data_IF_624232386143
#
_entry.id   IF_624232386143
#
_cell.length_a   1.000
_cell.length_b   1.000
_cell.length_c   1.000
_cell.angle_alpha   90.00
_cell.angle_beta   90.00
_cell.angle_gamma   90.00
#
_symmetry.space_group_name_H-M   'P 1'
#
loop_
_entity.id
_entity.type
_entity.pdbx_description
1 polymer ?
#
# COMPACT_ATOMS: atom_id res chain seq x y z
N UNK A 1 11.13 29.17 26.39
CA UNK A 1 10.15 28.03 27.43
C UNK A 1 8.93 27.87 26.75
N UNK A 2 8.23 28.48 26.78
CA UNK A 2 6.33 28.13 26.23
C UNK A 2 6.13 27.25 25.02
N UNK A 3 7.30 27.85 23.68
CA UNK A 3 7.04 27.02 22.62
C UNK A 3 7.88 26.04 22.52
N UNK A 4 8.76 25.41 23.78
CA UNK A 4 9.47 23.87 23.57
C UNK A 4 8.36 23.39 24.56
N UNK A 5 7.67 23.70 25.11
CA UNK A 5 6.47 23.00 26.29
C UNK A 5 5.58 22.64 25.31
N UNK A 6 4.77 23.52 24.55
CA UNK A 6 4.29 23.23 23.28
C UNK A 6 4.41 22.32 22.15
N UNK A 7 5.84 22.34 21.86
CA UNK A 7 6.21 21.44 20.63
C UNK A 7 6.24 20.23 21.75
N UNK A 8 6.57 20.17 22.90
CA UNK A 8 6.95 18.88 23.83
C UNK A 8 5.38 18.14 24.21
N UNK A 9 4.68 19.14 24.15
CA UNK A 9 3.32 18.35 24.42
C UNK A 9 2.74 18.20 23.20
N UNK A 10 2.86 18.27 21.74
CA UNK A 10 2.48 17.93 20.33
C UNK A 10 2.90 16.80 20.45
N UNK A 11 4.43 16.70 20.76
CA UNK A 11 5.03 15.58 20.22
C UNK A 11 4.44 14.41 20.75
N UNK A 12 4.47 14.35 22.45
CA UNK A 12 3.49 13.27 23.44
C UNK A 12 2.29 13.41 22.93
N UNK A 13 1.43 13.85 22.49
CA UNK A 13 0.00 13.33 21.36
C UNK A 13 0.50 12.79 20.37
N UNK A 14 1.41 13.52 19.64
CA UNK A 14 1.06 11.96 18.41
C UNK A 14 2.07 10.85 18.70
N UNK A 15 2.79 10.72 19.77
CA UNK A 15 3.29 9.56 20.41
C UNK A 15 1.72 8.62 21.03
N UNK A 16 1.03 8.84 21.78
CA UNK A 16 -0.10 8.94 22.33
C UNK A 16 -1.15 8.32 21.49
N UNK A 17 -1.72 9.17 19.88
CA UNK A 17 -2.22 8.35 18.95
C UNK A 17 -1.18 7.77 18.19
N UNK A 18 0.08 7.34 18.03
CA UNK A 18 0.11 6.54 17.52
C UNK A 18 0.20 4.84 17.85
N UNK A 19 0.52 4.97 19.47
CA UNK A 19 0.29 3.64 20.41
C UNK A 19 -1.00 3.32 20.13
N UNK A 20 -1.96 4.39 20.75
CA UNK A 20 -3.19 4.03 20.03
C UNK A 20 -3.50 3.47 18.67
N UNK A 21 -3.36 3.66 17.63
CA UNK A 21 -3.59 3.26 16.65
C UNK A 21 -2.90 2.01 16.68
N UNK A 22 -1.73 1.39 16.57
CA UNK A 22 -0.94 0.62 17.20
C UNK A 22 -1.35 -0.52 18.04
N UNK A 23 -1.91 -0.53 19.15
CA UNK A 23 -2.32 -1.02 20.19
C UNK A 23 -3.63 -1.14 20.37
N UNK A 24 -4.38 -0.27 20.41
CA UNK A 24 -5.98 -0.04 21.27
C UNK A 24 -6.61 0.75 20.57
N UNK A 25 -6.58 0.79 19.26
CA UNK A 25 -7.56 1.01 18.45
C UNK A 25 -8.62 -0.38 18.14
N UNK A 26 -10.26 0.07 18.24
CA UNK A 26 -11.15 -0.67 18.11
C UNK A 26 -10.86 -1.07 16.74
N UNK A 27 -11.75 -1.74 16.10
CA UNK A 27 -12.40 -2.08 15.26
C UNK A 27 -13.51 -0.74 14.32
N UNK A 28 -12.68 -0.54 13.56
CA UNK A 28 -13.38 0.36 12.63
C UNK A 28 -14.00 -0.28 11.39
N UNK A 29 -14.00 -1.35 10.87
CA UNK A 29 -15.26 -2.31 10.13
C UNK A 29 -16.11 -1.57 9.69
N UNK A 30 -17.09 -1.79 11.14
CA UNK A 30 -18.41 -1.20 10.81
C UNK A 30 -18.68 -0.09 10.41
N UNK A 31 -17.85 1.28 10.61
CA UNK A 31 -18.12 2.40 9.77
C UNK A 31 -17.18 2.32 8.54
N UNK A 32 -16.45 1.34 7.99
CA UNK A 32 -16.38 0.89 6.61
C UNK A 32 -17.26 0.53 5.94
N UNK A 33 -17.90 -0.34 6.60
CA UNK A 33 -19.25 -1.00 5.78
C UNK A 33 -20.42 0.38 5.85
N UNK A 34 -20.32 1.04 6.57
CA UNK A 34 -21.31 2.07 6.20
C UNK A 34 -21.32 2.78 5.06
N UNK A 35 -19.82 3.34 5.79
CA UNK A 35 -19.35 4.02 4.27
C UNK A 35 -19.81 3.69 2.63
N UNK A 36 -19.68 2.65 2.29
CA UNK A 36 -19.92 1.78 1.65
C UNK A 36 -21.74 2.03 1.51
N UNK A 37 -22.23 1.65 2.02
CA UNK A 37 -23.77 1.68 2.23
C UNK A 37 -24.21 2.59 1.92
N UNK A 38 -23.45 4.48 2.74
CA UNK A 38 -24.36 5.46 2.17
C UNK A 38 -23.83 5.86 0.38
N UNK A 39 -22.53 5.14 -0.04
CA UNK A 39 -22.02 5.75 -1.42
C UNK A 39 -23.20 4.66 -2.22
N UNK A 40 -23.75 3.09 -1.98
CA UNK A 40 -24.48 3.25 -3.04
C UNK A 40 -25.92 3.55 -2.71
N UNK A 41 -26.39 3.74 -1.52
CA UNK A 41 -27.63 4.88 -1.20
C UNK A 41 -27.83 6.06 -1.86
N UNK A 42 -26.56 6.21 -2.61
CA UNK A 42 -26.06 7.71 -2.94
C UNK A 42 -25.76 7.58 -4.39
N UNK A 43 -26.52 6.33 -4.90
CA UNK A 43 -26.44 5.61 -6.29
C UNK A 43 -24.94 6.09 -7.01
N UNK A 44 -23.90 5.43 -6.01
CA UNK A 44 -22.48 5.65 -6.85
C UNK A 44 -22.53 4.10 -7.42
N UNK A 45 -21.71 3.95 -8.42
CA UNK A 45 -21.20 2.94 -9.15
C UNK A 45 -19.94 2.48 -8.30
N UNK A 46 -19.42 1.88 -7.63
CA UNK A 46 -17.88 1.37 -6.74
C UNK A 46 -17.41 0.54 -7.79
N UNK A 47 -16.20 0.78 -8.09
CA UNK A 47 -15.39 0.47 -9.04
C UNK A 47 -13.79 0.28 -8.55
N UNK A 48 -13.48 -1.36 -8.93
CA UNK A 48 -11.75 -1.36 -8.73
C UNK A 48 -11.21 -0.34 -9.47
N UNK A 49 -9.67 0.16 -9.38
CA UNK A 49 -9.08 1.02 -10.32
C UNK A 49 -9.06 0.32 -11.47
N UNK A 50 -8.80 -0.76 -11.68
CA UNK A 50 -9.20 -1.27 -12.87
C UNK A 50 -10.01 -1.21 -13.54
N UNK A 51 -11.54 -1.66 -12.78
CA UNK A 51 -12.75 -1.63 -13.30
C UNK A 51 -13.29 -0.02 -13.94
N UNK A 52 -12.29 0.87 -13.36
CA UNK A 52 -12.75 2.21 -13.53
C UNK A 52 -11.46 3.06 -14.85
N UNK A 53 -10.37 2.39 -14.69
CA UNK A 53 -9.82 2.42 -15.80
C UNK A 53 -10.29 1.80 -17.10
N UNK A 54 -11.18 0.86 -17.58
CA UNK A 54 -11.83 0.77 -18.37
C UNK A 54 -13.20 1.65 -18.99
N UNK A 55 -13.76 2.29 -17.46
CA UNK A 55 -14.72 3.14 -17.86
C UNK A 55 -14.14 4.13 -18.74
N UNK A 56 -12.55 5.23 -18.15
CA UNK A 56 -11.35 5.75 -19.43
C UNK A 56 -11.19 5.28 -19.99
N UNK A 57 -11.49 3.93 -20.45
CA UNK A 57 -10.83 3.23 -21.89
C UNK A 57 -12.01 3.71 -22.69
N UNK A 58 -13.31 3.44 -22.37
CA UNK A 58 -14.52 3.75 -23.02
C UNK A 58 -15.05 4.86 -23.44
N UNK A 59 -14.15 6.29 -23.05
CA UNK A 59 -14.48 7.44 -23.08
C UNK A 59 -14.66 8.50 -21.78
N UNK A 60 -14.58 7.91 -21.32
CA UNK A 60 -14.29 8.58 -19.59
C UNK A 60 -15.66 8.40 -18.94
N UNK A 61 -15.50 9.06 -17.45
CA UNK A 61 -17.47 8.87 -16.55
C UNK A 61 -17.94 9.84 -17.81
N UNK A 62 -19.42 9.01 -17.69
CA UNK A 62 -20.44 9.50 -18.42
C UNK A 62 -21.13 11.00 -17.15
N UNK A 63 -21.23 11.79 -17.72
CA UNK A 63 -22.46 13.03 -17.12
C UNK A 63 -23.21 12.41 -16.04
N UNK A 64 -23.58 12.95 -14.99
CA UNK A 64 -24.45 12.66 -14.46
C UNK A 64 -24.58 11.22 -13.87
N UNK A 65 -23.76 10.70 -13.77
CA UNK A 65 -23.31 9.31 -12.79
C UNK A 65 -22.55 9.42 -12.20
N UNK A 66 -22.15 8.58 -10.94
CA UNK A 66 -21.37 9.14 -9.80
C UNK A 66 -20.67 7.51 -9.59
N UNK A 67 -19.62 8.16 -9.39
CA UNK A 67 -18.30 7.07 -9.47
C UNK A 67 -17.21 6.83 -8.31
N UNK A 68 -17.47 5.48 -7.47
CA UNK A 68 -16.64 5.95 -6.22
C UNK A 68 -15.81 4.25 -6.62
N UNK A 69 -14.15 4.88 -6.68
CA UNK A 69 -13.18 3.85 -7.27
C UNK A 69 -12.37 3.90 -5.56
N UNK A 70 -12.25 2.27 -5.24
CA UNK A 70 -12.03 1.76 -3.71
C UNK A 70 -10.45 1.22 -4.26
N UNK A 71 -9.50 1.38 -3.41
CA UNK A 71 -8.13 1.03 -3.33
C UNK A 71 -7.78 0.44 -1.58
N UNK A 72 -7.33 -0.58 -1.84
CA UNK A 72 -6.65 -0.91 -0.32
C UNK A 72 -5.07 -1.23 -0.69
N UNK A 73 -4.16 -0.82 0.41
CA UNK A 73 -2.57 -0.62 -0.07
C UNK A 73 -2.87 -1.80 1.54
N UNK A 74 -2.32 -3.33 1.04
CA UNK A 74 -2.37 -3.87 2.11
C UNK A 74 -0.71 -3.92 2.80
N UNK A 75 -0.32 -2.98 3.33
CA UNK A 75 0.98 -3.02 3.93
C UNK A 75 1.80 -3.93 4.38
N UNK A 76 0.74 -4.63 5.53
CA UNK A 76 1.06 -5.15 6.65
C UNK A 76 -0.08 -6.28 7.43
N UNK A 77 -1.38 -6.12 7.34
CA UNK A 77 -2.12 -6.51 7.77
C UNK A 77 -3.37 -7.31 6.57
N UNK A 78 -2.89 -8.62 6.30
CA UNK A 78 -4.09 -9.27 5.37
C UNK A 78 -4.92 -9.98 5.91
N UNK A 79 -5.25 -10.09 7.41
CA UNK A 79 -6.25 -10.73 8.08
C UNK A 79 -7.80 -9.18 8.10
N UNK A 80 -7.20 -8.18 8.14
CA UNK A 80 -7.80 -7.39 8.46
C UNK A 80 -8.44 -7.33 6.44
N UNK A 81 -7.72 -6.86 5.57
CA UNK A 81 -7.68 -7.06 4.38
C UNK A 81 -8.62 -7.89 3.77
N UNK A 82 -8.82 -9.34 4.50
CA UNK A 82 -9.76 -10.42 4.23
C UNK A 82 -11.13 -9.79 4.76
N UNK A 83 -11.30 -9.16 5.81
CA UNK A 83 -12.26 -9.03 6.43
C UNK A 83 -13.51 -7.53 5.74
N UNK A 84 -12.40 -6.71 4.80
CA UNK A 84 -12.66 -5.76 4.19
C UNK A 84 -13.30 -6.17 2.87
N UNK A 85 -12.17 -6.98 2.45
CA UNK A 85 -12.91 -7.94 0.90
C UNK A 85 -14.44 -8.46 1.54
N UNK A 86 -14.42 -9.50 2.41
CA UNK A 86 -15.60 -10.15 2.38
C UNK A 86 -16.65 -9.08 3.33
N UNK A 87 -16.53 -7.94 3.35
CA UNK A 87 -17.81 -6.56 3.62
C UNK A 87 -18.01 -5.86 1.99
N UNK A 88 -17.09 -5.92 1.10
CA UNK A 88 -16.99 -5.19 -0.20
C UNK A 88 -18.32 -6.79 -1.00
N UNK A 89 -17.22 -8.04 -0.46
CA UNK A 89 -18.45 -9.21 -1.04
C UNK A 89 -19.93 -8.48 -1.16
N UNK A 90 -19.90 -8.79 0.18
CA UNK A 90 -21.09 -9.04 0.40
C UNK A 90 -22.29 -7.45 0.40
N UNK A 91 -21.67 -6.47 0.24
CA UNK A 91 -22.91 -5.60 -0.45
C UNK A 91 -22.92 -5.69 -2.33
N UNK A 92 -21.60 -6.39 -2.62
CA UNK A 92 -21.75 -6.40 -4.20
C UNK A 92 -21.06 -5.41 -4.94
N UNK A 93 -19.88 -5.52 -4.52
CA UNK A 93 -19.51 -4.03 -5.11
C UNK A 93 -17.52 -4.75 -5.01
N UNK A 94 -16.79 -3.73 -5.70
CA UNK A 94 -15.53 -4.25 -6.03
C UNK A 94 -14.72 -3.26 -5.80
N UNK A 95 -13.26 -3.53 -5.41
CA UNK A 95 -11.91 -2.72 -5.23
C UNK A 95 -10.74 -3.18 -5.46
N UNK A 96 -10.01 -2.67 -5.84
CA UNK A 96 -8.74 -2.80 -5.53
C UNK A 96 -7.64 -3.10 -4.52
N UNK A 97 -7.22 -4.18 -4.35
CA UNK A 97 -6.18 -4.61 -3.13
C UNK A 97 -4.55 -5.08 -3.76
N UNK A 98 -3.86 -4.00 -3.04
CA UNK A 98 -2.48 -3.83 -3.74
C UNK A 98 -1.36 -4.76 -2.83
N UNK A 99 -1.14 -5.06 -2.79
CA UNK A 99 -0.20 -6.35 -2.09
C UNK A 99 1.48 -5.86 -2.16
N UNK A 100 2.08 -5.58 -1.17
CA UNK A 100 3.64 -5.58 -0.87
C UNK A 100 3.89 -7.28 -1.01
N UNK A 101 5.45 -7.02 -1.51
CA UNK A 101 6.18 -8.56 -1.08
C UNK A 101 5.66 -8.90 -0.07
N UNK A 102 6.15 -8.15 1.53
CA UNK A 102 6.03 -9.00 2.38
C UNK A 102 4.34 -9.19 2.90
N UNK A 103 3.35 -9.05 2.31
CA UNK A 103 1.94 -9.50 2.35
C UNK A 103 0.89 -9.81 1.33
N UNK A 104 1.89 -10.86 0.38
CA UNK A 104 1.71 -11.01 -0.52
C UNK A 104 0.51 -12.53 0.16
N UNK A 105 -0.52 -12.57 -0.40
CA UNK A 105 -1.30 -13.87 0.14
C UNK A 105 -1.87 -14.25 -1.63
N UNK A 106 -1.26 -15.09 -2.06
CA UNK A 106 -2.00 -15.83 -3.30
C UNK A 106 -3.31 -16.51 -3.31
N UNK A 107 -3.93 -17.26 -2.32
CA UNK A 107 -5.30 -17.19 -2.08
C UNK A 107 -5.93 -16.70 -2.41
N UNK A 108 -6.13 -15.27 -1.39
CA UNK A 108 -6.60 -14.11 -0.75
C UNK A 108 -6.49 -13.51 -2.67
N UNK A 109 -5.49 -13.08 -2.68
CA UNK A 109 -5.51 -12.77 -4.31
C UNK A 109 -6.28 -13.41 -5.98
N UNK A 110 -6.19 -14.53 -5.66
CA UNK A 110 -6.92 -14.92 -6.72
C UNK A 110 -8.67 -14.82 -6.30
N UNK A 111 -8.88 -15.05 -4.89
CA UNK A 111 -10.40 -14.77 -4.26
C UNK A 111 -10.86 -13.80 -4.78
N UNK A 112 -9.93 -13.02 -4.96
CA UNK A 112 -11.00 -11.26 -4.78
C UNK A 112 -10.60 -11.08 -6.37
N UNK A 113 -9.67 -12.20 -7.34
CA UNK A 113 -10.07 -11.64 -9.06
C UNK A 113 -11.07 -12.92 -9.08
N UNK A 114 -10.88 -13.95 -9.00
CA UNK A 114 -12.20 -14.72 -9.28
C UNK A 114 -13.66 -14.02 -8.98
N UNK A 115 -14.06 -12.79 -8.17
CA UNK A 115 -14.92 -13.01 -7.67
C UNK A 115 -14.90 -11.32 -8.00
N UNK A 116 -14.34 -10.49 -9.30
CA UNK A 116 -14.47 -9.61 -9.79
C UNK A 116 -13.64 -8.28 -9.58
N UNK A 117 -13.34 -8.55 -8.08
CA UNK A 117 -11.86 -7.39 -7.69
C UNK A 117 -11.08 -7.89 -8.30
N UNK A 118 -10.14 -6.53 -8.17
CA UNK A 118 -8.33 -6.57 -8.19
C UNK A 118 -7.91 -6.88 -7.09
N UNK A 119 -6.30 -7.66 -7.91
CA UNK A 119 -5.52 -8.15 -6.68
C UNK A 119 -4.51 -7.78 -7.26
N UNK A 120 -3.21 -6.62 -7.19
CA UNK A 120 -2.24 -6.56 -8.11
C UNK A 120 -0.97 -6.31 -6.65
N UNK A 121 0.39 -5.92 -7.31
CA UNK A 121 1.31 -5.64 -6.79
C UNK A 121 1.40 -3.69 -6.22
N UNK A 122 1.96 -4.02 -5.51
CA UNK A 122 2.08 -2.34 -4.04
C UNK A 122 3.65 -2.58 -3.96
N UNK A 123 4.63 -1.66 -4.94
CA UNK A 123 5.81 -2.16 -5.43
C UNK A 123 6.64 -0.94 -4.85
N UNK A 124 7.57 -1.23 -4.09
CA UNK A 124 9.03 -0.34 -3.52
C UNK A 124 10.36 -0.62 -3.89
N UNK A 125 10.71 -0.90 -5.25
CA UNK A 125 11.85 -1.04 -5.64
C UNK A 125 12.85 -0.37 -5.60
N UNK A 126 12.58 1.11 -5.36
CA UNK A 126 13.40 2.57 -4.97
C UNK A 126 13.56 2.87 -3.52
N UNK A 127 12.71 2.10 -2.54
CA UNK A 127 13.26 2.37 -0.93
C UNK A 127 13.88 0.89 -1.09
N UNK A 128 13.42 0.30 -1.50
CA UNK A 128 14.41 -1.50 -1.41
C UNK A 128 15.93 -1.67 -1.62
N UNK A 129 16.22 -1.49 -3.01
CA UNK A 129 17.19 -1.05 -3.51
C UNK A 129 18.36 0.34 -2.80
N UNK A 130 17.65 0.73 -2.37
CA UNK A 130 17.97 2.38 -2.06
C UNK A 130 18.42 2.07 -0.84
N UNK A 131 17.54 1.41 0.17
CA UNK A 131 18.04 1.19 1.28
C UNK A 131 19.21 0.03 1.37
N UNK A 132 19.35 -0.90 0.64
CA UNK A 132 20.09 -2.12 0.22
C UNK A 132 21.65 -1.61 -0.08
N UNK A 133 21.71 -0.41 -0.82
CA UNK A 133 22.63 -0.06 -1.60
C UNK A 133 23.21 1.27 -0.57
N UNK A 134 22.22 1.69 0.49
CA UNK A 134 22.60 2.95 1.19
C UNK A 134 22.69 4.21 0.37
N UNK A 135 22.00 4.39 -0.77
CA UNK A 135 22.04 5.58 -1.40
C UNK A 135 21.34 6.89 -0.78
N UNK A 136 21.59 7.91 -0.81
CA UNK A 136 21.87 8.91 -0.27
C UNK A 136 21.27 10.04 -0.67
N UNK A 137 21.61 10.35 -2.22
CA UNK A 137 20.73 11.38 -3.27
C UNK A 137 20.40 10.95 -4.19
N UNK A 138 19.48 11.87 -4.83
CA UNK A 138 18.80 11.44 -5.97
C UNK A 138 19.94 11.18 -6.97
N UNK A 139 21.43 12.33 -7.33
CA UNK A 139 22.23 11.66 -8.62
C UNK A 139 22.46 10.07 -8.18
N UNK A 140 22.68 9.19 -7.11
CA UNK A 140 22.69 7.91 -7.22
C UNK A 140 21.80 6.99 -7.31
N UNK A 141 20.04 7.41 -7.06
CA UNK A 141 19.30 6.69 -7.53
C UNK A 141 19.40 7.01 -9.01
N UNK A 142 18.61 7.78 -9.67
CA UNK A 142 19.20 7.69 -11.10
C UNK A 142 20.05 7.08 -11.73
N UNK A 143 21.43 6.70 -11.48
CA UNK A 143 22.00 5.72 -11.80
C UNK A 143 22.02 4.39 -11.90
N UNK A 144 21.19 4.17 -10.31
CA UNK A 144 20.93 2.88 -10.20
C UNK A 144 19.33 2.43 -10.50
N UNK A 145 18.36 3.50 -11.14
CA UNK A 145 17.07 3.57 -11.96
C UNK A 145 16.89 1.83 -12.80
N UNK A 146 18.08 1.94 -13.69
CA UNK A 146 17.77 1.02 -14.77
C UNK A 146 17.72 -0.63 -13.73
N UNK A 147 18.54 -0.71 -13.04
CA UNK A 147 18.88 -2.13 -11.86
C UNK A 147 17.56 -1.94 -11.25
N UNK A 148 16.59 -1.08 -11.16
CA UNK A 148 15.15 -0.94 -9.65
C UNK A 148 14.45 -1.48 -11.06
N UNK A 149 14.53 -0.67 -11.90
CA UNK A 149 13.37 -1.57 -13.26
C UNK A 149 13.32 -2.88 -13.19
N UNK A 150 14.69 -2.59 -13.92
CA UNK A 150 14.85 -4.41 -14.01
C UNK A 150 14.15 -5.44 -12.82
N UNK A 151 14.72 -5.09 -11.64
CA UNK A 151 13.75 -5.61 -10.28
C UNK A 151 12.25 -5.63 -10.30
N UNK A 152 12.05 -4.42 -10.66
CA UNK A 152 10.68 -4.31 -10.68
C UNK A 152 10.02 -5.75 -11.87
N UNK A 153 10.58 -5.43 -13.45
CA UNK A 153 9.88 -5.79 -14.20
C UNK A 153 9.90 -7.80 -14.03
N UNK A 154 11.14 -7.91 -13.28
CA UNK A 154 10.96 -9.83 -12.60
C UNK A 154 10.17 -9.94 -11.92
N UNK A 155 10.36 -9.15 -10.72
CA UNK A 155 8.92 -9.52 -9.56
C UNK A 155 8.04 -9.25 -9.95
N UNK A 156 7.45 -8.31 -11.20
CA UNK A 156 6.19 -8.50 -11.27
C UNK A 156 5.80 -9.57 -12.64
N UNK A 157 6.81 -10.20 -13.56
CA UNK A 157 6.71 -11.38 -14.25
C UNK A 157 6.20 -12.48 -13.14
N UNK A 158 7.12 -12.26 -12.45
CA UNK A 158 7.35 -13.91 -10.88
C UNK A 158 6.03 -13.52 -10.33
N UNK A 159 5.67 -12.62 -9.97
CA UNK A 159 3.80 -12.65 -8.95
C UNK A 159 3.00 -12.82 -10.42
N UNK A 160 2.97 -12.80 -11.55
CA UNK A 160 1.82 -13.04 -12.83
C UNK A 160 1.86 -14.60 -12.54
N UNK A 161 3.08 -15.02 -12.52
CA UNK A 161 3.42 -16.55 -13.15
C UNK A 161 2.71 -16.95 -12.10
N UNK A 162 2.93 -16.54 -10.39
CA UNK A 162 2.65 -17.76 -9.20
C UNK A 162 1.19 -17.54 -8.98
N UNK A 163 0.28 -16.14 -9.13
CA UNK A 163 -0.86 -15.69 -8.66
C UNK A 163 -1.69 -16.25 -10.22
N UNK A 164 -0.93 -16.58 -11.40
CA UNK A 164 -2.04 -16.53 -12.79
C UNK A 164 -2.86 -14.93 -13.15
N UNK A 165 -2.62 -14.18 -12.25
CA UNK A 165 -3.32 -12.61 -12.35
C UNK A 165 -2.63 -11.77 -13.48
N UNK A 166 -3.44 -10.83 -14.06
CA UNK A 166 -2.94 -10.11 -15.21
C UNK A 166 -2.56 -8.59 -14.33
N UNK A 167 -2.38 -8.07 -13.60
CA UNK A 167 -1.86 -7.05 -12.76
C UNK A 167 -1.52 -6.05 -13.67
N UNK A 168 -2.70 -5.84 -14.32
CA UNK A 168 -2.34 -4.48 -15.52
C UNK A 168 -2.41 -3.05 -14.63
N UNK A 169 -2.67 -2.59 -13.58
CA UNK A 169 -2.91 -1.64 -12.44
C UNK A 169 -1.76 -1.65 -11.60
N UNK A 170 -0.97 -1.17 -11.11
CA UNK A 170 -0.19 -1.23 -9.94
C UNK A 170 0.12 -0.14 -9.30
N UNK A 171 0.23 -0.23 -7.88
CA UNK A 171 0.59 0.87 -6.51
C UNK A 171 1.74 1.35 -6.57
N UNK A 172 2.25 2.41 -6.23
CA UNK A 172 3.92 2.31 -5.59
C UNK A 172 3.65 2.67 -4.12
N UNK A 173 4.09 2.07 -2.97
CA UNK A 173 3.84 2.06 -2.18
C UNK A 173 5.25 3.41 -1.25
N UNK A 174 4.47 4.03 -0.02
CA UNK A 174 5.21 5.32 0.19
C UNK A 174 6.29 4.69 1.57
N UNK A 175 7.28 4.79 1.42
CA UNK A 175 8.70 4.23 2.62
C UNK A 175 8.95 5.70 3.04
N UNK A 176 9.69 5.65 4.24
CA UNK A 176 10.33 6.55 5.01
C UNK A 176 11.74 6.79 4.01
N UNK A 177 12.45 5.92 2.87
CA UNK A 177 13.77 6.44 2.19
C UNK A 177 12.79 7.05 1.37
N UNK A 178 11.70 6.34 0.66
CA UNK A 178 11.24 7.70 -0.70
C UNK A 178 11.47 9.81 -0.28
N UNK A 179 10.61 9.80 1.20
CA UNK A 179 9.94 11.14 1.73
C UNK A 179 11.59 11.31 2.28
N UNK A 180 12.95 10.98 2.46
CA UNK A 180 13.55 11.44 2.88
C UNK A 180 14.75 12.10 1.10
N UNK A 181 14.58 11.51 0.80
CA UNK A 181 15.32 11.96 -0.79
C UNK A 181 14.35 12.42 -1.66
N UNK A 182 12.92 12.95 -1.41
CA UNK A 182 11.78 13.05 -2.39
C UNK A 182 11.93 12.87 -3.47
N UNK A 183 11.62 11.57 -3.77
CA UNK A 183 11.88 10.65 -5.22
C UNK A 183 10.47 9.71 -4.61
N UNK A 184 9.41 9.65 -5.16
CA UNK A 184 8.75 8.24 -4.91
C UNK A 184 8.79 7.18 -5.81
N UNK A 185 7.92 6.26 -5.54
CA UNK A 185 8.06 4.53 -5.92
C UNK A 185 7.76 5.01 -7.73
N UNK A 186 6.80 5.30 -8.02
CA UNK A 186 6.29 5.79 -9.24
C UNK A 186 7.35 6.04 -10.13
N UNK A 187 8.30 7.06 -10.09
CA UNK A 187 9.44 7.21 -10.83
C UNK A 187 9.98 6.29 -11.68
N UNK A 188 9.47 4.71 -10.96
CA UNK A 188 9.97 3.42 -11.95
C UNK A 188 9.20 3.93 -13.34
N UNK A 189 8.00 4.00 -13.44
CA UNK A 189 7.07 3.60 -14.25
C UNK A 189 7.13 5.08 -15.00
N UNK A 190 7.37 6.31 -14.94
CA UNK A 190 7.31 7.41 -15.52
C UNK A 190 8.39 6.60 -17.27
N UNK A 191 9.12 6.10 -17.39
CA UNK A 191 9.34 5.64 -18.79
C UNK A 191 8.64 4.34 -19.38
N UNK A 192 8.28 5.02 -20.56
CA UNK A 192 7.25 4.00 -21.43
C UNK A 192 7.67 2.48 -21.95
N UNK A 193 9.07 2.98 -22.18
CA UNK A 193 9.49 1.60 -22.58
C UNK A 193 9.07 0.30 -21.02
N UNK A 194 9.27 0.60 -19.85
CA UNK A 194 9.19 -0.33 -19.04
C UNK A 194 7.76 -0.97 -18.86
N UNK A 195 6.73 -0.12 -18.81
CA UNK A 195 5.23 -0.09 -18.89
C UNK A 195 5.09 -1.19 -20.33
N UNK A 196 5.27 -0.74 -21.75
CA UNK A 196 5.43 -1.95 -22.72
C UNK A 196 6.33 -2.89 -22.18
N UNK A 197 7.47 -3.22 -21.86
CA UNK A 197 7.74 -4.36 -21.80
C UNK A 197 7.27 -5.19 -20.18
N UNK A 198 7.08 -4.47 -19.56
CA UNK A 198 5.50 -5.13 -18.09
C UNK A 198 4.29 -5.09 -18.33
N UNK A 199 3.16 -4.69 -20.07
CA UNK A 199 2.59 -4.52 -19.73
C UNK A 199 1.57 -4.08 -18.76
N UNK A 200 2.13 -3.36 -18.20
CA UNK A 200 1.16 -1.76 -17.06
C UNK A 200 0.69 -0.91 -17.90
N UNK A 201 -0.47 -1.01 -17.72
CA UNK A 201 -1.23 -0.10 -18.27
C UNK A 201 -1.35 1.28 -17.25
N UNK A 202 -1.73 1.32 -16.24
CA UNK A 202 -2.03 2.43 -15.50
C UNK A 202 -1.11 2.20 -13.88
N UNK A 203 -0.39 2.95 -13.86
CA UNK A 203 -0.32 3.39 -12.15
C UNK A 203 -0.57 4.54 -11.53
N UNK A 204 -1.47 3.82 -10.17
CA UNK A 204 -2.47 4.73 -9.12
C UNK A 204 -2.39 6.01 -9.03
N UNK A 205 -1.46 6.55 -9.32
CA UNK A 205 -1.01 8.29 -9.17
C UNK A 205 -1.18 8.78 -10.77
N UNK A 206 -1.36 8.15 -11.99
CA UNK A 206 -1.07 8.13 -13.16
C UNK A 206 -1.89 9.51 -13.45
N UNK A 207 -1.30 10.62 -13.89
CA UNK A 207 -2.57 11.86 -14.03
C UNK A 207 -3.66 11.46 -15.38
N UNK A 208 -3.88 10.44 -16.28
CA UNK A 208 -4.62 9.84 -17.07
C UNK A 208 -5.70 9.63 -16.60
N UNK A 209 -5.27 9.20 -15.21
CA UNK A 209 -6.68 8.79 -14.14
C UNK A 209 -6.96 9.63 -13.43
N UNK A 210 -6.25 10.32 -12.61
CA UNK A 210 -6.43 11.36 -11.71
C UNK A 210 -7.09 12.50 -11.84
N UNK A 211 -7.09 13.06 -13.58
CA UNK A 211 -7.48 13.95 -13.93
C UNK A 211 -9.11 14.05 -14.02
N UNK A 212 -9.78 12.63 -13.67
CA UNK A 212 -10.94 12.94 -13.41
C UNK A 212 -11.49 12.81 -11.93
N UNK A 213 -10.83 12.47 -11.09
CA UNK A 213 -11.05 12.35 -9.29
C UNK A 213 -11.65 13.82 -9.28
N UNK A 214 -12.67 13.82 -8.56
CA UNK A 214 -13.11 15.38 -8.07
C UNK A 214 -12.56 15.62 -6.56
N UNK A 215 -12.86 14.69 -6.13
CA UNK A 215 -12.51 14.12 -4.45
C UNK A 215 -11.52 12.78 -4.50
N UNK A 216 -10.78 13.05 -3.19
CA UNK A 216 -9.70 12.03 -3.09
C UNK A 216 -9.29 12.24 -1.50
N UNK A 217 -9.60 11.10 -1.05
CA UNK A 217 -9.72 11.05 0.28
C UNK A 217 -8.73 9.36 0.50
N UNK A 218 -7.76 9.44 1.74
CA UNK A 218 -7.23 8.18 2.36
C UNK A 218 -7.11 8.32 3.34
N UNK A 219 -7.23 6.99 4.15
CA UNK A 219 -7.55 7.04 5.51
C UNK A 219 -5.91 7.34 6.17
N UNK A 220 -5.80 7.60 7.46
CA UNK A 220 -4.81 7.95 8.34
C UNK A 220 -4.99 7.65 9.59
N UNK A 221 -4.07 7.91 10.27
CA UNK A 221 -3.75 7.33 11.87
C UNK A 221 -4.85 8.11 12.77
N UNK A 222 -5.16 7.78 13.77
CA UNK A 222 -5.86 8.74 15.05
C UNK A 222 -5.32 10.31 14.98
N UNK A 223 -6.15 11.14 15.32
CA UNK A 223 -7.27 11.26 15.68
C UNK A 223 -8.10 11.91 14.28
N UNK A 224 -7.80 11.77 13.04
CA UNK A 224 -7.73 12.43 12.15
C UNK A 224 -8.86 11.62 11.30
N UNK A 225 -8.63 10.33 11.50
CA UNK A 225 -8.51 9.31 10.59
C UNK A 225 -8.81 9.16 9.07
N UNK A 226 -8.46 10.09 8.29
CA UNK A 226 -9.18 10.70 7.20
C UNK A 226 -7.88 11.74 6.94
N UNK A 227 -7.38 11.74 5.34
CA UNK A 227 -6.66 13.20 4.58
C UNK A 227 -7.71 13.32 3.22
N UNK A 228 -7.51 14.34 2.79
CA UNK A 228 -7.47 15.85 3.54
C UNK A 228 -8.94 15.97 4.35
N UNK A 229 -10.20 15.51 4.25
CA UNK A 229 -11.18 14.99 4.68
C UNK A 229 -11.42 14.19 5.00
N UNK A 230 -13.20 13.79 5.81
CA UNK A 230 -13.59 13.04 5.45
C UNK A 230 -15.00 12.26 4.16
N UNK A 231 -14.62 11.25 3.65
CA UNK A 231 -15.35 11.01 2.40
C UNK A 231 -16.80 10.58 2.70
N UNK A 232 -17.18 10.98 3.75
CA UNK A 232 -18.70 10.63 4.07
C UNK A 232 -18.91 12.35 3.22
N UNK A 233 -18.36 13.39 3.53
CA UNK A 233 -18.81 14.79 3.16
C UNK A 233 -18.71 14.69 1.74
N UNK A 234 -17.91 14.02 0.71
CA UNK A 234 -17.90 13.76 -0.85
C UNK A 234 -19.16 13.52 -1.05
N UNK A 235 -19.25 12.30 -0.10
CA UNK A 235 -20.56 11.41 -0.82
C UNK A 235 -21.92 12.09 -0.68
N UNK A 236 -22.05 13.47 0.64
CA UNK A 236 -23.26 13.93 0.66
C UNK A 236 -22.96 14.78 -0.17
N UNK A 237 -22.11 15.43 -0.69
CA UNK A 237 -22.07 16.60 -1.51
C UNK A 237 -22.24 16.14 -3.42
N UNK A 238 -22.23 14.50 -3.19
CA UNK A 238 -22.47 13.92 -4.23
C UNK A 238 -21.46 14.65 -5.46
N UNK A 239 -19.83 14.48 -4.88
CA UNK A 239 -18.96 14.24 -6.25
C UNK A 239 -18.72 13.50 -7.22
N UNK A 240 -18.70 13.75 -8.02
CA UNK A 240 -19.09 12.97 -9.61
C UNK A 240 -17.82 11.62 -9.72
N UNK A 241 -16.65 12.15 -9.07
CA UNK A 241 -15.97 10.54 -9.47
C UNK A 241 -15.15 10.73 -7.70
N UNK A 242 -15.51 10.16 -6.64
CA UNK A 242 -14.12 9.99 -5.52
C UNK A 242 -13.75 9.14 -5.27
N UNK A 243 -12.11 9.24 -5.72
CA UNK A 243 -11.31 8.19 -5.26
C UNK A 243 -11.09 7.76 -3.75
N UNK A 244 -10.94 6.84 -3.32
CA UNK A 244 -10.68 6.62 -1.68
C UNK A 244 -9.65 5.18 -1.57
N UNK A 245 -8.27 5.77 -0.60
CA UNK A 245 -7.56 5.14 -0.53
C UNK A 245 -7.55 5.01 0.92
N UNK A 246 -7.77 3.08 1.17
CA UNK A 246 -7.64 2.84 2.86
C UNK A 246 -6.09 1.87 2.59
N UNK A 247 -6.09 1.69 4.23
CA UNK A 247 -4.97 0.79 4.87
C UNK A 247 -5.23 0.18 5.10
N UNK A 248 -5.52 -1.82 5.51
CA UNK A 248 -5.94 -2.10 6.42
C UNK A 248 -5.48 -2.26 7.53
N UNK A 249 -4.32 -1.74 7.96
CA UNK A 249 -3.69 -1.43 9.58
C UNK A 249 -4.44 -0.21 9.79
N UNK A 250 -4.90 0.22 9.51
CA UNK A 250 -5.97 1.41 9.72
C UNK A 250 -7.44 1.59 10.40
N UNK A 251 -8.02 0.30 9.92
CA UNK A 251 -8.91 -0.20 10.69
C UNK A 251 -9.20 -1.04 11.24
N UNK A 252 -8.84 -1.82 11.93
CA UNK A 252 -8.19 -2.55 13.22
C UNK A 252 -6.79 -2.89 13.80
N UNK A 253 -6.99 -2.73 14.74
CA UNK A 253 -5.60 -2.92 14.98
C UNK A 253 -4.83 -4.68 15.25
N UNK A 254 -3.95 -4.63 14.69
CA UNK A 254 -2.74 -6.04 15.12
C UNK A 254 -1.69 -5.85 15.75
N UNK A 255 -1.92 -6.11 16.67
CA UNK A 255 -0.81 -5.33 17.97
C UNK A 255 0.48 -5.98 17.50
N UNK A 256 0.10 -7.44 17.24
CA UNK A 256 1.77 -8.04 17.11
C UNK A 256 2.12 -7.79 15.34
N UNK A 257 1.19 -7.61 14.55
CA UNK A 257 1.99 -7.30 13.13
C UNK A 257 2.78 -5.81 13.15
N UNK A 258 1.92 -4.90 14.08
CA UNK A 258 2.27 -3.82 14.01
C UNK A 258 3.72 -3.65 14.83
N UNK A 259 4.07 -4.35 15.86
CA UNK A 259 5.36 -4.39 16.70
C UNK A 259 6.27 -4.75 15.43
N UNK A 260 6.10 -5.90 14.89
CA UNK A 260 6.91 -6.39 13.85
C UNK A 260 7.29 -5.44 12.57
N UNK A 261 6.44 -4.86 12.49
CA UNK A 261 6.86 -3.76 11.65
C UNK A 261 7.61 -2.84 12.01
N UNK A 262 7.12 -2.40 13.23
CA UNK A 262 7.80 -0.77 13.79
C UNK A 262 9.16 -1.62 14.16
N UNK A 263 10.07 -2.80 14.78
CA UNK A 263 10.54 -3.41 14.70
C UNK A 263 11.63 -3.58 13.67
N UNK A 264 10.93 -3.70 12.20
CA UNK A 264 11.60 -4.06 11.14
C UNK A 264 12.09 -2.43 10.66
N UNK A 265 11.02 -1.21 10.62
CA UNK A 265 11.10 -0.22 10.29
C UNK A 265 12.41 0.47 10.94
N UNK A 266 12.50 0.03 12.37
CA UNK A 266 13.55 1.05 13.13
C UNK A 266 15.04 0.25 12.72
N UNK A 267 15.16 -1.20 12.44
CA UNK A 267 15.90 -2.08 12.38
C UNK A 267 16.92 -1.74 10.68
N UNK A 268 15.63 -1.32 9.97
CA UNK A 268 15.96 -0.75 8.38
C UNK A 268 17.08 0.35 8.46
N UNK A 269 16.44 1.42 9.22
CA UNK A 269 16.74 2.67 9.25
C UNK A 269 17.92 2.89 10.17
N UNK A 270 18.22 1.78 10.70
CA UNK A 270 19.99 1.51 11.46
C UNK A 270 21.05 0.85 10.92
N UNK A 271 20.31 -0.06 9.95
CA UNK A 271 21.49 -0.69 8.70
C UNK A 271 21.75 0.23 7.61
N UNK A 272 20.41 1.60 7.28
CA UNK A 272 20.94 2.33 6.19
C UNK A 272 21.86 2.95 6.72
N UNK A 273 21.82 3.57 8.29
CA UNK A 273 22.99 4.64 8.80
C UNK A 273 24.30 4.28 8.86
N UNK A 274 24.15 2.73 9.51
CA UNK A 274 25.23 1.73 9.34
C UNK A 274 26.03 1.69 8.28
N UNK A 275 25.34 1.01 6.86
CA UNK A 275 25.97 1.06 5.34
C UNK A 275 26.82 2.70 5.22
N UNK A 276 25.50 3.46 5.50
CA UNK A 276 26.08 5.05 4.57
C UNK A 276 27.08 5.48 5.27
N UNK A 277 27.27 4.93 6.63
CA UNK A 277 28.84 5.42 7.30
C UNK A 277 29.66 4.57 7.34
N UNK A 278 30.40 3.29 6.29
CA UNK A 278 30.60 2.92 6.10
C UNK A 278 31.05 1.60 7.11
N UNK A 279 30.62 1.70 7.79
CA UNK A 279 30.45 0.38 8.99
C UNK A 279 29.86 -1.30 9.07
N UNK A 280 29.15 -1.06 7.97
CA UNK A 280 28.88 -2.25 7.42
C UNK A 280 28.97 -2.97 5.88
N UNK A 281 29.90 -3.59 5.11
CA UNK A 281 29.60 -3.54 3.87
C UNK A 281 29.47 -5.40 3.88
N UNK A 282 28.23 -5.20 2.84
CA UNK A 282 27.67 -6.97 2.86
C UNK A 282 28.80 -7.28 1.62
N UNK A 283 29.31 -8.55 1.88
CA UNK A 283 29.51 -9.34 0.81
C UNK A 283 28.71 -9.64 -0.09
N UNK A 284 28.39 -9.78 -0.97
CA UNK A 284 27.45 -9.83 -2.88
C UNK A 284 27.43 -11.17 -2.40
N UNK A 285 25.85 -11.71 -1.96
CA UNK A 285 25.15 -13.15 -2.14
C UNK A 285 24.59 -13.62 -0.57
N UNK A 286 24.54 -12.27 0.54
CA UNK A 286 24.37 -13.54 1.86
C UNK A 286 22.68 -13.48 2.47
N UNK A 287 21.81 -14.32 1.85
CA UNK A 287 20.84 -15.02 2.18
C UNK A 287 19.46 -14.29 2.74
N UNK A 288 19.56 -13.43 2.51
CA UNK A 288 18.08 -12.43 2.84
C UNK A 288 16.97 -12.14 1.88
N UNK A 289 17.79 -11.77 0.68
CA UNK A 289 17.41 -11.90 -0.72
C UNK A 289 17.04 -13.12 -1.13
N UNK A 290 16.83 -13.85 -0.56
CA UNK A 290 16.13 -15.43 -0.97
C UNK A 290 15.23 -15.54 0.57
N UNK A 291 14.73 -15.34 1.67
CA UNK A 291 14.46 -15.46 2.51
C UNK A 291 12.78 -15.20 2.48
N UNK A 292 12.74 -14.16 1.99
CA UNK A 292 11.07 -13.61 1.48
C UNK A 292 10.01 -14.31 0.02
N UNK A 293 11.20 -15.26 -0.36
CA UNK A 293 10.33 -16.06 -1.77
C UNK A 293 10.43 -17.85 -1.02
N UNK A 294 10.75 -18.06 -0.14
CA UNK A 294 10.38 -19.49 0.56
C UNK A 294 9.64 -19.44 1.82
N UNK A 295 8.74 -18.84 2.15
CA UNK A 295 7.90 -19.02 2.80
C UNK A 295 6.60 -19.43 1.49
N UNK A 296 6.22 -20.42 1.41
CA UNK A 296 5.00 -21.15 0.55
C UNK A 296 4.27 -22.13 1.11
N UNK A 297 5.20 -22.54 2.63
CA UNK A 297 4.54 -23.72 3.36
C UNK A 297 4.13 -23.11 4.36
N UNK A 298 3.31 -23.34 5.49
CA UNK A 298 2.66 -22.59 6.32
C UNK A 298 3.50 -23.12 7.56
N UNK A 299 4.79 -23.12 7.92
CA UNK A 299 5.37 -23.63 8.80
C UNK A 299 6.43 -22.37 9.86
N UNK A 300 6.03 -21.48 10.50
CA UNK A 300 6.46 -20.29 11.08
C UNK A 300 5.48 -20.58 12.63
N UNK A 301 4.44 -21.77 12.82
CA UNK A 301 4.49 -21.86 14.30
C UNK A 301 5.11 -22.49 15.37
N UNK A 302 6.75 -23.80 14.66
CA UNK A 302 7.26 -24.23 15.71
C UNK A 302 8.25 -23.81 15.64
N UNK A 303 8.66 -22.72 14.93
CA UNK A 303 10.45 -21.99 15.33
C UNK A 303 10.62 -21.07 16.61
N UNK A 304 9.67 -20.67 16.80
CA UNK A 304 9.99 -19.53 18.31
C UNK A 304 9.89 -20.27 19.14
N UNK A 305 9.20 -21.74 19.21
CA UNK A 305 9.58 -22.56 20.92
C UNK A 305 10.47 -23.21 21.17
N UNK A 306 11.34 -23.07 20.21
CA UNK A 306 12.58 -23.73 20.56
C UNK A 306 14.33 -23.34 21.22
N UNK A 307 13.85 -21.75 20.75
CA UNK A 307 14.58 -21.31 20.88
C UNK A 307 15.22 -20.62 22.19
N UNK A 308 13.94 -20.49 23.69
CA UNK A 308 13.72 -20.38 24.78
C UNK A 308 14.10 -21.29 25.85
N UNK A 309 14.27 -23.02 25.14
CA UNK A 309 14.34 -23.53 26.22
C UNK A 309 16.04 -24.91 25.61
N UNK A 310 16.90 -23.62 25.10
CA UNK A 310 18.29 -24.10 24.80
C UNK A 310 19.35 -23.15 25.52
#
# INVERSE_FOLDING_TARGET
MRKLLQKLGSMAKTVGYRVYSDFLMPSRLATFENLLNQAIECDYEVHSVASFWEVIKAGGPVSGKRYLILRHDVDTDIATAREMWTIEQRLGVRASFYFRLSTIDIPLMRQIHEEGGEASYHYEEIATIGKEKALSTEQQIVRELPLMRHSFAQTLFRLRKLTGLPMHTVASHGDFFNRKLGIANHELLAESKLRKETAVELETYDETMMKYVTSRHSDTLAPAFWKPNDPFEAISRKEAVIYLLTHPRHWRTDPYGNLLDNIKRLWEGVLFAMRKNGKFSMVPGSILSHLSVLTVEGEWANAMVSLVVA
#
